data_IF_615505033027
#
_entry.id   IF_615505033027
#
_cell.length_a   1.000
_cell.length_b   1.000
_cell.length_c   1.000
_cell.angle_alpha   90.00
_cell.angle_beta   90.00
_cell.angle_gamma   90.00
#
_symmetry.space_group_name_H-M   'P 1'
#
loop_
_entity.id
_entity.type
_entity.pdbx_description
1 polymer ?
#
# COMPACT_ATOMS: atom_id res chain seq x y z
N UNK A 1 -16.89 3.90 -19.02
CA UNK A 1 -15.22 3.64 -19.61
C UNK A 1 -14.40 3.38 -18.77
N UNK A 2 -14.67 2.11 -18.63
CA UNK A 2 -13.82 1.54 -17.43
C UNK A 2 -13.49 2.16 -15.96
N UNK A 3 -14.41 1.36 -15.16
CA UNK A 3 -14.35 0.83 -14.15
C UNK A 3 -13.74 -0.96 -13.64
N UNK A 4 -12.70 -0.87 -14.26
CA UNK A 4 -11.49 -2.31 -13.64
C UNK A 4 -11.29 -1.98 -12.87
N UNK A 5 -12.31 -2.43 -11.34
CA UNK A 5 -11.51 -2.40 -10.37
C UNK A 5 -10.40 -3.53 -10.21
N UNK A 6 -9.45 -3.60 -9.85
CA UNK A 6 -7.94 -3.90 -10.02
C UNK A 6 -8.02 -4.96 -8.86
N UNK A 7 -8.72 -5.07 -7.96
CA UNK A 7 -9.11 -5.90 -7.18
C UNK A 7 -9.71 -7.16 -7.28
N UNK A 8 -9.14 -8.21 -7.51
CA UNK A 8 -10.38 -9.66 -7.82
C UNK A 8 -10.82 -9.80 -6.38
N UNK A 9 -9.90 -10.26 -4.78
CA UNK A 9 -10.39 -10.46 -3.94
C UNK A 9 -9.55 -10.01 -2.78
N UNK A 10 -10.58 -10.16 -1.49
CA UNK A 10 -9.66 -10.15 -0.38
C UNK A 10 -10.41 -10.89 0.70
N UNK A 11 -9.35 -11.70 1.36
CA UNK A 11 -9.18 -12.94 1.90
C UNK A 11 -8.37 -12.52 3.27
N UNK A 12 -9.92 -12.82 4.31
CA UNK A 12 -8.93 -13.35 6.22
C UNK A 12 -8.57 -14.58 6.01
N UNK A 13 -8.05 -14.99 5.45
CA UNK A 13 -7.39 -16.79 5.78
C UNK A 13 -7.34 -17.30 7.19
N UNK A 14 -7.74 -18.37 7.52
CA UNK A 14 -7.97 -18.81 8.32
C UNK A 14 -6.11 -19.49 8.64
N UNK A 15 -5.96 -18.26 9.75
CA UNK A 15 -4.46 -19.30 9.74
C UNK A 15 -3.34 -17.86 9.85
N UNK A 16 -2.29 -17.47 10.01
CA UNK A 16 -1.15 -16.80 10.84
C UNK A 16 -0.86 -15.67 9.62
N UNK A 17 -2.35 -14.84 8.62
CA UNK A 17 -2.34 -14.00 7.72
C UNK A 17 -3.31 -13.29 8.43
N UNK A 18 -3.03 -12.15 8.84
CA UNK A 18 -4.51 -11.00 8.81
C UNK A 18 -5.99 -10.95 7.52
N UNK A 19 -4.82 -10.52 6.51
CA UNK A 19 -6.07 -10.68 5.16
C UNK A 19 -4.61 -10.80 3.72
N UNK A 20 -5.19 -11.02 2.98
CA UNK A 20 -4.51 -11.21 1.45
C UNK A 20 -5.29 -10.21 0.55
N UNK A 21 -4.15 -9.90 -0.31
CA UNK A 21 -5.11 -9.14 -1.46
C UNK A 21 -4.61 -9.90 -2.55
N UNK A 22 -5.80 -10.17 -3.76
CA UNK A 22 -5.33 -10.73 -4.63
C UNK A 22 -6.04 -9.41 -5.86
N UNK A 23 -5.01 -9.30 -7.02
CA UNK A 23 -5.05 -8.42 -7.72
C UNK A 23 -5.66 -8.90 -9.08
N UNK A 24 -6.07 -8.01 -9.91
CA UNK A 24 -6.30 -8.48 -11.35
C UNK A 24 -5.59 -8.62 -12.12
N UNK A 25 -4.72 -7.62 -12.13
CA UNK A 25 -2.65 -7.71 -12.75
C UNK A 25 -1.74 -7.96 -11.66
N UNK A 26 -0.61 -8.26 -11.95
CA UNK A 26 0.29 -7.70 -11.27
C UNK A 26 0.77 -6.82 -10.61
N UNK A 27 1.41 -7.10 -9.62
CA UNK A 27 1.79 -5.96 -8.06
C UNK A 27 2.59 -4.84 -9.29
N UNK A 28 2.14 -3.46 -9.51
CA UNK A 28 2.65 -2.40 -10.26
C UNK A 28 3.46 -1.93 -9.06
N UNK A 29 4.56 -1.53 -10.03
CA UNK A 29 5.61 -0.30 -9.27
C UNK A 29 4.92 0.69 -8.45
N UNK A 30 3.98 1.06 -9.05
CA UNK A 30 2.98 2.23 -8.01
C UNK A 30 2.64 1.72 -6.97
N UNK A 31 1.85 0.68 -6.71
CA UNK A 31 1.68 0.08 -5.20
C UNK A 31 2.96 -0.23 -4.95
N UNK A 32 3.97 -0.71 -5.17
CA UNK A 32 5.29 -0.95 -4.42
C UNK A 32 5.87 0.10 -3.95
N UNK A 33 5.86 1.28 -4.47
CA UNK A 33 6.03 2.61 -3.66
C UNK A 33 5.16 3.22 -2.46
N UNK A 34 4.31 2.60 -2.93
CA UNK A 34 3.18 3.34 -1.78
C UNK A 34 3.59 1.95 -0.40
N UNK A 35 3.96 0.62 -1.09
CA UNK A 35 4.18 0.24 0.62
C UNK A 35 5.37 0.56 1.25
N UNK A 36 6.11 1.17 0.39
CA UNK A 36 7.69 1.82 1.25
C UNK A 36 7.42 2.45 2.67
N UNK A 37 6.32 3.21 2.94
CA UNK A 37 5.94 3.80 4.43
C UNK A 37 5.63 3.07 5.62
N UNK A 38 5.45 1.70 5.13
CA UNK A 38 5.03 0.10 6.05
C UNK A 38 6.39 -0.42 6.68
N UNK A 39 7.53 -0.01 5.82
CA UNK A 39 8.71 -0.98 6.73
C UNK A 39 9.91 -0.77 5.74
N UNK A 40 10.78 -1.50 6.11
CA UNK A 40 12.44 -1.50 4.97
C UNK A 40 11.88 -2.64 3.89
N UNK A 41 12.62 -2.32 3.01
CA UNK A 41 12.54 -3.61 1.72
C UNK A 41 13.63 -4.26 2.06
N UNK A 42 12.90 -6.05 2.33
CA UNK A 42 13.98 -7.10 2.08
C UNK A 42 13.26 -8.13 1.07
N UNK A 43 14.19 -8.47 -0.02
CA UNK A 43 14.14 -8.97 -1.18
C UNK A 43 15.32 -10.41 -0.82
N UNK A 44 14.52 -11.73 -0.98
CA UNK A 44 15.08 -13.04 -0.84
C UNK A 44 14.72 -13.48 -2.15
N UNK A 45 15.60 -13.94 -2.76
CA UNK A 45 16.11 -15.03 -3.98
C UNK A 45 15.38 -16.45 -3.59
N UNK A 46 14.30 -17.38 -4.28
CA UNK A 46 13.79 -18.43 -4.14
C UNK A 46 14.42 -19.55 -5.03
N UNK A 47 14.64 -20.56 -4.39
CA UNK A 47 15.51 -22.06 -5.69
C UNK A 47 14.54 -21.68 -7.28
N UNK A 48 13.00 -21.15 -7.21
CA UNK A 48 12.53 -20.66 -8.25
C UNK A 48 13.06 -19.46 -9.25
N UNK A 49 14.05 -19.12 -8.94
CA UNK A 49 14.69 -17.63 -9.45
C UNK A 49 14.09 -16.89 -9.44
N UNK A 50 12.93 -16.69 -8.63
CA UNK A 50 11.71 -15.98 -8.27
C UNK A 50 12.21 -14.77 -6.88
N UNK A 51 11.73 -13.59 -6.83
CA UNK A 51 12.05 -12.88 -5.56
C UNK A 51 11.09 -13.01 -4.71
N UNK A 52 11.59 -13.33 -3.38
CA UNK A 52 10.40 -12.98 -2.53
C UNK A 52 10.77 -11.55 -2.00
N UNK A 53 9.65 -10.32 -2.39
CA UNK A 53 9.81 -9.42 -1.45
C UNK A 53 9.21 -9.06 -0.22
N UNK A 54 9.46 -8.67 0.86
CA UNK A 54 9.05 -7.92 1.87
C UNK A 54 9.00 -6.56 2.75
N UNK A 55 8.17 -5.90 2.80
CA UNK A 55 8.01 -4.66 3.60
C UNK A 55 8.27 -5.07 5.30
N UNK A 56 9.16 -4.75 5.85
CA UNK A 56 9.08 -5.56 7.60
C UNK A 56 8.75 -4.12 8.45
N UNK A 57 8.32 -3.99 9.54
CA UNK A 57 8.24 -2.84 10.60
C UNK A 57 7.63 -3.45 11.49
N UNK A 58 8.04 -3.57 12.77
CA UNK A 58 7.43 -3.43 14.45
C UNK A 58 6.18 -4.44 14.19
N UNK A 59 6.26 -5.66 13.71
CA UNK A 59 5.80 -6.60 13.51
C UNK A 59 4.79 -6.91 12.28
N UNK A 60 4.11 -5.67 11.71
CA UNK A 60 3.92 -5.76 10.09
C UNK A 60 4.73 -6.11 9.15
N UNK A 61 4.61 -7.34 8.48
CA UNK A 61 5.04 -8.16 6.91
C UNK A 61 4.10 -8.13 6.00
N UNK A 62 4.39 -7.01 5.26
CA UNK A 62 3.72 -6.92 3.82
C UNK A 62 4.69 -8.48 2.60
N UNK A 63 4.32 -8.89 2.41
CA UNK A 63 4.67 -10.02 1.69
C UNK A 63 4.29 -10.37 0.26
N UNK A 64 4.87 -10.31 -1.01
CA UNK A 64 4.68 -11.16 -2.47
C UNK A 64 5.74 -11.14 -3.12
N UNK A 65 5.38 -12.12 -4.21
CA UNK A 65 6.61 -12.87 -4.82
C UNK A 65 6.24 -11.96 -6.37
N UNK A 66 7.46 -11.32 -6.51
CA UNK A 66 8.18 -11.15 -8.04
C UNK A 66 6.76 -11.84 -9.21
N UNK A 67 6.22 -10.87 -10.09
CA UNK A 67 5.39 -10.71 -11.04
C UNK A 67 4.32 -12.03 -10.74
N UNK A 68 3.65 -11.30 -9.55
CA UNK A 68 2.54 -11.89 -9.17
C UNK A 68 1.59 -11.31 -8.76
N UNK A 69 0.62 -11.96 -8.44
CA UNK A 69 -1.04 -10.35 -8.69
C UNK A 69 -1.49 -10.28 -6.93
N UNK A 70 -0.92 -11.19 -5.93
CA UNK A 70 -1.22 -11.84 -4.71
C UNK A 70 0.21 -11.24 -3.50
N UNK A 71 -0.69 -10.32 -2.77
CA UNK A 71 -0.03 -9.65 -1.43
C UNK A 71 -0.53 -10.63 -0.14
N UNK A 72 0.01 -10.96 0.94
CA UNK A 72 0.56 -11.47 2.11
C UNK A 72 0.23 -10.24 3.03
N UNK A 73 -0.49 -9.66 4.11
CA UNK A 73 -0.41 -9.20 5.22
C UNK A 73 -0.42 -9.88 6.46
N UNK A 74 1.10 -9.64 7.30
CA UNK A 74 1.14 -10.50 8.34
C UNK A 74 0.88 -9.06 9.67
N UNK A 75 0.32 -9.07 10.57
CA UNK A 75 0.27 -8.02 11.65
C UNK A 75 0.27 -9.01 13.31
N UNK A 76 1.90 -9.05 13.73
CA UNK A 76 1.62 -9.48 15.21
C UNK A 76 0.82 -9.22 15.93
N UNK A 77 0.71 -7.76 16.23
CA UNK A 77 0.27 -7.41 17.09
C UNK A 77 -1.48 -6.84 16.87
N UNK A 78 -2.11 -8.41 17.29
CA UNK A 78 -4.14 -7.98 16.77
C UNK A 78 -4.42 -6.63 17.46
N UNK A 79 -3.80 -5.67 18.98
CA UNK A 79 -4.44 -4.74 19.01
C UNK A 79 -4.34 -3.55 18.01
N UNK A 80 -3.49 -3.69 17.21
CA UNK A 80 -2.95 -2.99 16.23
C UNK A 80 -3.81 -3.01 14.51
N UNK A 81 -3.76 -4.70 14.63
CA UNK A 81 -4.55 -5.40 13.24
C UNK A 81 -5.81 -4.41 12.72
N UNK A 82 -6.94 -3.18 13.35
CA UNK A 82 -7.84 -2.91 12.80
C UNK A 82 -6.87 -1.79 12.26
N UNK A 83 -6.44 -0.98 13.03
CA UNK A 83 -5.71 0.43 12.68
C UNK A 83 -4.56 0.26 11.21
N UNK A 84 -4.00 -1.01 11.97
CA UNK A 84 -3.12 -0.51 10.43
C UNK A 84 -3.63 -1.32 9.10
N UNK A 85 -4.85 -2.10 9.25
CA UNK A 85 -5.75 -2.30 7.89
C UNK A 85 -6.09 -1.35 7.08
N UNK A 86 -6.38 -0.27 8.47
CA UNK A 86 -7.26 1.06 7.53
C UNK A 86 -6.31 2.07 6.50
N UNK A 87 -4.91 1.66 7.21
CA UNK A 87 -3.84 3.11 6.96
C UNK A 87 -3.08 2.12 5.70
N UNK A 88 -3.43 0.63 5.55
CA UNK A 88 -2.70 -0.50 4.53
C UNK A 88 -3.63 0.07 2.56
N UNK A 89 -4.81 -0.24 3.48
CA UNK A 89 -5.99 0.36 2.58
C UNK A 89 -6.26 1.51 1.70
N UNK A 90 -5.73 2.49 2.92
CA UNK A 90 -5.49 4.16 2.57
C UNK A 90 -4.27 4.20 1.51
N UNK A 91 -3.14 3.31 1.52
CA UNK A 91 -2.30 2.89 0.87
C UNK A 91 -2.90 2.73 -0.88
N UNK A 92 -3.18 1.75 -0.76
CA UNK A 92 -4.01 0.63 -1.77
C UNK A 92 -4.59 1.47 -2.82
N UNK A 93 -5.83 1.88 -1.65
CA UNK A 93 -6.54 3.08 -3.17
C UNK A 93 -5.86 4.41 -2.99
N UNK A 94 -5.05 4.71 -2.39
CA UNK A 94 -3.89 6.07 -3.03
C UNK A 94 -3.25 5.61 -4.40
N UNK A 95 -2.73 4.22 -4.53
CA UNK A 95 -1.93 3.78 -5.52
C UNK A 95 -2.98 3.62 -6.72
N UNK A 96 -4.06 3.08 -6.80
CA UNK A 96 -5.03 3.20 -7.93
C UNK A 96 -6.16 4.14 -8.51
N UNK A 97 -5.78 5.44 -7.28
CA UNK A 97 -6.06 6.30 -7.81
C UNK A 97 -5.38 7.54 -7.94
N UNK A 98 -4.08 7.52 -7.61
CA UNK A 98 -2.72 8.46 -7.51
C UNK A 98 -2.84 9.35 -8.97
N UNK A 99 -2.87 10.56 -9.06
CA UNK A 99 -2.67 11.41 -10.04
C UNK A 99 -1.99 12.51 -10.39
N UNK A 100 -0.61 11.88 -9.15
CA UNK A 100 0.56 12.61 -8.70
C UNK A 100 0.37 14.03 -8.81
N UNK A 101 -0.75 14.42 -7.87
CA UNK A 101 -0.83 15.85 -7.54
C UNK A 101 0.32 16.46 -6.42
N UNK A 102 1.35 15.67 -6.34
CA UNK A 102 2.37 16.16 -5.23
C UNK A 102 1.56 16.54 -3.66
N UNK A 103 0.81 16.51 -3.28
CA UNK A 103 -0.52 16.95 -1.38
C UNK A 103 0.95 15.95 -0.97
N UNK A 104 1.32 14.67 -0.96
CA UNK A 104 2.23 13.56 0.18
C UNK A 104 3.06 14.39 0.20
N UNK A 105 3.61 15.35 -1.04
CA UNK A 105 5.06 15.34 -1.24
C UNK A 105 4.85 16.80 -0.32
N UNK A 106 3.93 17.51 -0.18
CA UNK A 106 3.84 18.73 0.62
C UNK A 106 3.87 18.46 1.86
N UNK A 107 2.97 17.23 2.17
CA UNK A 107 2.78 17.11 3.76
C UNK A 107 3.66 16.23 4.43
N UNK A 108 5.19 15.81 3.58
CA UNK A 108 6.03 15.17 4.20
C UNK A 108 7.52 15.69 4.72
N UNK A 109 7.15 15.89 6.06
CA UNK A 109 8.42 16.86 6.88
C UNK A 109 9.71 15.94 6.46
N UNK A 110 10.23 14.97 5.85
CA UNK A 110 11.02 14.60 5.86
C UNK A 110 11.42 14.71 4.34
N UNK A 111 10.70 15.09 3.38
CA UNK A 111 10.93 16.01 1.88
C UNK A 111 11.42 14.50 1.42
N UNK A 112 10.83 13.11 1.77
CA UNK A 112 11.04 11.87 1.02
C UNK A 112 9.98 11.40 -0.08
N UNK A 113 9.24 12.48 -0.38
CA UNK A 113 8.02 12.14 -1.37
C UNK A 113 8.43 13.34 -2.53
N UNK A 114 8.41 12.60 -3.73
CA UNK A 114 8.29 13.61 -5.03
C UNK A 114 8.18 13.09 -6.03
N UNK A 115 7.42 13.95 -6.98
CA UNK A 115 6.82 13.46 -8.59
C UNK A 115 7.97 14.00 -9.48
N UNK A 116 8.24 12.77 -10.21
CA UNK A 116 9.26 13.34 -11.38
C UNK A 116 9.73 11.98 -11.69
N UNK A 117 8.66 11.76 -12.74
CA UNK A 117 7.44 11.62 -13.51
C UNK A 117 6.37 11.22 -13.11
N UNK A 118 6.74 10.07 -11.78
CA UNK A 118 5.55 9.63 -11.28
C UNK A 118 5.88 10.02 -9.55
N UNK A 119 4.78 9.71 -8.44
CA UNK A 119 4.94 9.53 -7.30
C UNK A 119 6.13 8.47 -6.87
N UNK A 120 7.27 8.79 -6.18
CA UNK A 120 8.25 7.86 -5.88
C UNK A 120 8.59 8.54 -4.19
N UNK A 121 8.65 7.39 -3.51
CA UNK A 121 9.33 7.84 -1.58
C UNK A 121 10.73 7.02 -1.85
N UNK A 122 11.67 8.10 -1.46
CA UNK A 122 13.17 7.87 -0.95
C UNK A 122 13.21 7.41 0.30
N UNK A 123 13.63 6.09 0.30
CA UNK A 123 13.53 5.35 1.46
C UNK A 123 14.73 5.38 2.75
N UNK A 124 15.98 6.32 1.71
CA UNK A 124 16.32 6.52 3.13
C UNK A 124 16.27 8.01 3.49
N UNK A 125 15.22 9.06 2.94
CA UNK A 125 14.97 10.05 3.71
C UNK A 125 13.69 9.59 4.58
N UNK A 126 12.78 8.79 4.38
CA UNK A 126 11.53 8.21 5.00
C UNK A 126 11.63 7.98 5.95
N UNK A 127 11.12 8.11 7.89
CA UNK A 127 11.26 8.08 8.41
C UNK A 127 10.09 7.17 9.10
N UNK A 128 9.34 6.17 8.25
CA UNK A 128 7.88 5.65 8.39
C UNK A 128 7.15 6.36 9.19
N UNK A 129 7.22 7.83 9.62
CA UNK A 129 5.86 8.20 10.22
C UNK A 129 4.47 8.27 9.65
N UNK A 130 4.11 7.89 8.74
CA UNK A 130 2.46 7.43 8.45
C UNK A 130 2.08 8.51 8.24
N UNK A 131 2.52 10.05 8.45
CA UNK A 131 1.59 11.01 7.86
C UNK A 131 0.97 11.24 6.75
N UNK A 132 1.50 11.05 5.82
CA UNK A 132 1.44 10.35 4.07
C UNK A 132 -0.07 9.72 3.93
N UNK A 133 -0.44 8.93 5.30
CA UNK A 133 -1.43 7.91 5.09
C UNK A 133 -2.68 8.45 6.03
N UNK A 134 -2.34 9.54 6.83
CA UNK A 134 -3.22 10.18 8.05
C UNK A 134 -4.74 11.11 7.45
N UNK A 135 -5.49 10.80 7.80
CA UNK A 135 -6.48 11.73 7.40
C UNK A 135 -6.75 13.33 8.24
N UNK A 136 -5.69 13.64 8.85
CA UNK A 136 -5.57 14.67 9.91
C UNK A 136 -5.17 15.52 9.13
N UNK A 137 -5.01 15.77 7.60
CA UNK A 137 -4.35 16.75 7.12
C UNK A 137 -4.85 16.96 5.96
N UNK A 138 -5.61 15.80 5.33
CA UNK A 138 -6.09 15.74 4.06
C UNK A 138 -7.04 15.13 4.08
N UNK A 139 -8.49 15.31 3.95
CA UNK A 139 -9.81 14.14 4.01
C UNK A 139 -9.31 13.09 3.22
N UNK A 140 -10.05 11.93 3.19
CA UNK A 140 -9.25 10.94 3.28
C UNK A 140 -7.91 10.51 2.52
N UNK A 141 -6.94 11.28 3.55
CA UNK A 141 -5.25 10.97 2.82
C UNK A 141 -5.26 11.31 1.43
N UNK A 142 -5.79 11.86 0.63
CA UNK A 142 -5.53 11.84 -0.73
C UNK A 142 -6.94 12.86 -1.41
N UNK A 143 -6.04 13.58 -2.09
CA UNK A 143 -6.96 15.05 -3.11
C UNK A 143 -7.87 13.48 -4.56
N UNK A 144 -7.64 12.93 -4.66
CA UNK A 144 -7.93 12.24 -5.82
C UNK A 144 -9.15 11.27 -5.22
N UNK A 145 -8.95 10.66 -4.12
CA UNK A 145 -10.21 9.78 -2.94
C UNK A 145 -10.95 10.56 -3.00
N UNK A 146 -10.92 11.79 -2.28
CA UNK A 146 -12.01 13.10 -1.92
C UNK A 146 -12.35 13.55 -3.26
N UNK A 147 -12.26 13.86 -4.06
CA UNK A 147 -12.46 14.57 -5.48
C UNK A 147 -12.59 14.21 -6.78
N UNK A 148 -12.12 13.30 -6.72
CA UNK A 148 -12.18 12.14 -8.07
C UNK A 148 -13.04 11.61 -8.70
N UNK A 149 -14.47 11.92 -9.77
CA UNK A 149 -15.26 11.97 -10.00
C UNK A 149 -15.41 10.27 -9.52
N UNK A 150 -14.86 9.65 -10.70
CA UNK A 150 -14.30 7.95 -11.19
C UNK A 150 -13.43 7.50 -10.13
N UNK A 151 -13.80 6.99 -8.90
CA UNK A 151 -12.78 6.60 -7.73
C UNK A 151 -12.67 5.05 -7.96
N UNK A 152 -12.01 4.61 -7.92
CA UNK A 152 -11.45 2.69 -7.48
C UNK A 152 -11.53 2.71 -5.53
N UNK A 153 -12.55 2.24 -5.49
CA UNK A 153 -12.84 2.05 -3.47
C UNK A 153 -12.19 0.39 -3.33
N UNK A 154 -11.05 0.14 -2.71
CA UNK A 154 -11.65 -1.21 -2.18
C UNK A 154 -11.58 -0.98 -0.67
N UNK A 155 -12.72 -1.41 -0.35
CA UNK A 155 -12.79 -1.63 0.94
C UNK A 155 -12.95 -3.00 1.51
N UNK A 156 -13.04 -3.06 3.40
CA UNK A 156 -13.18 -4.59 3.92
C UNK A 156 -14.40 -5.03 3.60
N UNK A 157 -15.38 -5.45 2.81
CA UNK A 157 -16.50 -5.95 3.04
C UNK A 157 -16.53 -6.90 4.47
N UNK A 158 -17.02 -6.57 5.31
CA UNK A 158 -17.27 -7.13 6.69
C UNK A 158 -18.26 -7.84 6.07
N UNK A 159 -17.96 -9.13 6.13
CA UNK A 159 -18.61 -10.36 6.83
C UNK A 159 -19.00 -10.52 7.73
#
# INVERSE_FOLDING_TARGET
YHNEENLLKLESPCGKHDFDLYLKNPINNRLIEFFKVFGEKHITELPTGKNLIRFVRNGLYISYLEDQNHVKFYIEDERKTKQLKKLIFRQINKSENCIDCGACGGGCPQGAITINPHFHINEKKCNKCLICTSTKYLKMSCIALHYKEKRIIINLKNK
#
